data_IF_559080677167
#
_entry.id   IF_559080677167
#
_cell.length_a   1.000
_cell.length_b   1.000
_cell.length_c   1.000
_cell.angle_alpha   90.00
_cell.angle_beta   90.00
_cell.angle_gamma   90.00
#
_symmetry.space_group_name_H-M   'P 1'
#
loop_
_entity.id
_entity.type
_entity.pdbx_description
1 polymer ?
#
# COMPACT_ATOMS: atom_id res chain seq x y z
N UNK A 1 -31.52 15.77 2.56
CA UNK A 1 -30.16 16.61 2.56
C UNK A 1 -29.12 16.47 1.16
N UNK A 2 -28.94 14.68 0.66
CA UNK A 2 -28.39 14.60 -0.38
C UNK A 2 -28.86 15.14 -1.83
N UNK A 3 -30.00 15.02 -1.50
CA UNK A 3 -30.77 15.23 -3.07
C UNK A 3 -30.99 16.68 -2.97
N UNK A 4 -30.29 17.87 -2.16
CA UNK A 4 -30.53 19.31 -2.30
C UNK A 4 -29.33 20.01 -3.47
N UNK A 5 -29.18 20.90 -3.80
CA UNK A 5 -27.98 21.92 -4.65
C UNK A 5 -26.94 22.00 -3.87
N UNK A 6 -26.35 21.75 -2.59
CA UNK A 6 -25.50 21.62 -2.06
C UNK A 6 -24.66 20.44 -2.43
N UNK A 7 -25.30 19.23 -2.47
CA UNK A 7 -24.51 17.86 -2.96
C UNK A 7 -25.30 17.28 -4.45
N UNK A 8 -25.85 16.13 -4.27
CA UNK A 8 -26.08 15.69 -5.27
C UNK A 8 -26.85 16.30 -6.25
N UNK A 9 -28.20 17.06 -5.74
CA UNK A 9 -29.20 17.80 -6.51
C UNK A 9 -28.17 18.96 -7.78
N UNK A 10 -27.12 19.16 -7.58
CA UNK A 10 -26.48 20.24 -8.57
C UNK A 10 -26.38 19.48 -9.61
N UNK A 11 -26.36 17.99 -9.83
CA UNK A 11 -26.58 17.61 -11.17
C UNK A 11 -27.55 17.41 -12.33
N UNK A 12 -28.83 17.46 -11.52
CA UNK A 12 -30.08 17.55 -11.92
C UNK A 12 -30.41 19.32 -12.18
N UNK A 13 -30.14 20.07 -11.49
CA UNK A 13 -30.33 21.63 -11.20
C UNK A 13 -30.63 22.08 -12.83
N UNK A 14 -31.71 22.91 -12.94
CA UNK A 14 -32.31 22.79 -14.86
C UNK A 14 -31.27 24.51 -15.08
N UNK A 15 -31.44 24.66 -13.48
CA UNK A 15 -30.52 26.26 -13.87
C UNK A 15 -29.20 26.11 -12.97
N UNK A 16 -28.50 25.38 -13.18
CA UNK A 16 -27.52 25.02 -12.67
C UNK A 16 -26.42 24.82 -13.91
N UNK A 17 -25.05 24.55 -13.02
CA UNK A 17 -23.67 24.60 -14.08
C UNK A 17 -23.78 23.63 -14.79
N UNK A 18 -24.22 22.63 -14.55
CA UNK A 18 -24.15 21.33 -15.89
C UNK A 18 -25.82 21.69 -16.79
N UNK A 19 -26.42 22.65 -17.09
CA UNK A 19 -27.77 22.90 -17.34
C UNK A 19 -27.30 22.20 -19.01
N UNK A 20 -26.23 23.01 -19.22
CA UNK A 20 -26.14 22.87 -20.58
C UNK A 20 -25.77 21.56 -21.33
N UNK A 21 -25.85 20.42 -20.25
CA UNK A 21 -25.18 19.25 -20.64
C UNK A 21 -26.61 17.86 -20.67
N UNK A 22 -27.64 18.32 -19.89
CA UNK A 22 -28.86 17.35 -19.62
C UNK A 22 -29.31 17.09 -21.04
N UNK A 23 -29.41 17.91 -22.13
CA UNK A 23 -30.13 17.57 -23.52
C UNK A 23 -28.65 16.78 -24.13
N UNK A 24 -27.33 16.59 -23.42
CA UNK A 24 -26.72 15.67 -24.07
C UNK A 24 -26.17 14.47 -23.60
N UNK A 25 -26.36 14.51 -22.23
CA UNK A 25 -25.91 13.21 -21.33
C UNK A 25 -27.14 13.85 -19.95
N UNK A 26 -27.99 12.44 -19.73
CA UNK A 26 -29.10 12.34 -19.29
C UNK A 26 -28.53 12.00 -17.34
N UNK A 27 -28.58 13.16 -16.82
CA UNK A 27 -28.52 13.67 -15.42
C UNK A 27 -28.70 12.57 -14.29
N UNK A 28 -29.93 11.90 -14.39
CA UNK A 28 -30.86 11.08 -13.62
C UNK A 28 -29.75 10.18 -12.82
N UNK A 29 -28.74 8.82 -14.10
CA UNK A 29 -27.98 7.99 -13.33
C UNK A 29 -26.82 8.25 -12.44
N UNK A 30 -26.59 9.74 -13.06
CA UNK A 30 -25.24 9.93 -12.33
C UNK A 30 -25.83 10.28 -10.83
N UNK A 31 -26.74 11.17 -10.99
CA UNK A 31 -27.67 11.73 -9.55
C UNK A 31 -27.56 10.64 -8.71
N UNK A 32 -28.52 9.51 -9.18
CA UNK A 32 -28.89 8.52 -8.32
C UNK A 32 -27.70 7.51 -7.74
N UNK A 33 -26.33 7.21 -8.92
CA UNK A 33 -25.30 7.28 -7.91
C UNK A 33 -24.49 7.99 -6.99
N UNK A 34 -24.51 9.35 -7.57
CA UNK A 34 -24.12 10.32 -5.81
C UNK A 34 -24.76 10.13 -4.66
N UNK A 35 -26.13 9.89 -5.14
CA UNK A 35 -26.43 9.33 -3.63
C UNK A 35 -26.27 8.46 -3.10
N UNK A 36 -26.06 7.31 -3.67
CA UNK A 36 -25.82 5.99 -3.18
C UNK A 36 -24.48 6.45 -2.69
N UNK A 37 -23.35 6.97 -3.17
CA UNK A 37 -22.11 6.98 -3.02
C UNK A 37 -22.06 7.84 -1.45
N UNK A 38 -22.93 8.74 -1.31
CA UNK A 38 -22.52 9.70 -0.44
C UNK A 38 -23.31 8.87 0.70
N UNK A 39 -24.53 8.50 0.60
CA UNK A 39 -25.17 7.28 1.66
C UNK A 39 -24.05 6.63 2.53
N UNK A 40 -23.29 5.57 1.84
CA UNK A 40 -22.72 4.60 2.23
C UNK A 40 -21.42 5.35 2.87
N UNK A 41 -20.97 6.60 1.92
CA UNK A 41 -19.65 7.12 2.72
C UNK A 41 -20.09 8.59 3.40
N UNK A 42 -21.26 8.74 4.10
CA UNK A 42 -20.94 9.16 5.53
C UNK A 42 -21.33 10.93 4.97
N UNK A 43 -21.99 11.52 3.77
CA UNK A 43 -21.99 12.84 3.43
C UNK A 43 -20.14 13.26 3.25
N UNK A 44 -19.15 12.32 2.65
CA UNK A 44 -17.53 12.74 2.33
C UNK A 44 -18.05 13.47 1.09
N UNK A 45 -17.10 14.82 1.84
CA UNK A 45 -16.96 16.17 0.60
C UNK A 45 -15.96 15.62 -0.35
N UNK A 46 -15.41 14.75 -0.41
CA UNK A 46 -14.13 13.93 -1.14
C UNK A 46 -15.21 13.46 -2.15
N UNK A 47 -16.18 12.26 -1.85
CA UNK A 47 -16.95 11.90 -2.56
C UNK A 47 -17.86 12.26 -3.34
N UNK A 48 -18.21 13.45 -2.69
CA UNK A 48 -19.21 14.74 -3.69
C UNK A 48 -18.89 15.22 -5.19
N UNK A 49 -17.57 15.54 -4.70
CA UNK A 49 -16.54 16.52 -5.60
C UNK A 49 -16.28 15.14 -6.62
N UNK A 50 -15.62 14.09 -6.25
CA UNK A 50 -15.71 12.83 -7.37
C UNK A 50 -16.85 12.90 -8.30
N UNK A 51 -18.15 12.54 -7.39
CA UNK A 51 -19.50 12.20 -8.31
C UNK A 51 -19.47 13.75 -9.30
N UNK A 52 -19.57 14.97 -8.85
CA UNK A 52 -20.08 16.35 -9.86
C UNK A 52 -18.46 16.20 -10.67
N UNK A 53 -17.46 15.58 -10.09
CA UNK A 53 -16.46 15.71 -11.96
C UNK A 53 -16.77 14.94 -12.63
N UNK A 54 -17.03 13.40 -11.81
CA UNK A 54 -17.34 12.40 -12.97
C UNK A 54 -18.51 12.98 -14.30
N UNK A 55 -19.51 13.55 -13.36
CA UNK A 55 -20.49 14.15 -15.06
C UNK A 55 -20.10 15.16 -15.71
N UNK A 56 -18.85 15.95 -15.08
CA UNK A 56 -18.51 17.32 -15.60
C UNK A 56 -17.82 16.51 -16.51
N UNK A 57 -16.67 15.17 -16.19
CA UNK A 57 -15.86 15.08 -17.78
C UNK A 57 -16.86 14.15 -18.50
N UNK A 58 -17.90 13.69 -18.53
CA UNK A 58 -18.60 12.87 -19.67
C UNK A 58 -19.32 14.07 -20.49
N UNK A 59 -19.73 15.33 -20.00
CA UNK A 59 -20.39 16.58 -20.47
C UNK A 59 -18.83 17.74 -20.96
N UNK A 60 -17.90 17.30 -20.68
CA UNK A 60 -16.78 17.96 -21.28
C UNK A 60 -16.34 17.05 -22.45
N UNK A 61 -16.32 15.75 -21.99
CA UNK A 61 -16.36 14.70 -23.09
C UNK A 61 -16.91 14.74 -24.20
N UNK A 62 -18.37 14.97 -24.70
CA UNK A 62 -19.18 15.01 -25.63
C UNK A 62 -19.04 16.54 -25.74
N UNK A 63 -17.89 17.40 -25.53
CA UNK A 63 -17.59 18.92 -26.21
C UNK A 63 -18.78 20.05 -25.75
N UNK A 64 -19.50 20.14 -24.57
CA UNK A 64 -20.05 21.08 -23.86
C UNK A 64 -19.77 21.70 -22.87
N UNK A 65 -19.60 22.71 -23.12
CA UNK A 65 -18.94 23.84 -22.58
C UNK A 65 -20.03 24.14 -21.05
N UNK A 66 -19.12 23.95 -19.90
CA UNK A 66 -19.95 23.63 -18.82
C UNK A 66 -19.61 25.11 -17.80
N UNK A 67 -20.53 25.82 -17.66
CA UNK A 67 -20.01 26.96 -16.38
C UNK A 67 -19.26 26.56 -15.36
N UNK A 68 -18.85 26.97 -14.67
CA UNK A 68 -17.74 26.76 -13.45
C UNK A 68 -18.85 26.20 -12.45
N UNK A 69 -18.58 24.43 -11.51
CA UNK A 69 -18.90 24.52 -10.91
C UNK A 69 -18.31 24.46 -9.70
N UNK A 70 -17.33 24.62 -9.61
CA UNK A 70 -16.33 24.86 -8.36
C UNK A 70 -15.79 25.97 -7.85
N UNK A 71 -15.60 26.26 -6.86
CA UNK A 71 -15.21 27.54 -6.02
C UNK A 71 -13.85 27.50 -5.05
N UNK A 72 -13.14 28.82 -3.97
CA UNK A 72 -12.39 28.54 -3.39
C UNK A 72 -13.05 27.71 -2.46
N UNK A 73 -14.34 27.57 -1.84
CA UNK A 73 -14.76 26.56 -0.84
C UNK A 73 -15.79 25.79 -0.72
N UNK A 74 -15.85 25.15 -2.14
CA UNK A 74 -16.41 24.18 -2.78
C UNK A 74 -15.94 23.56 -3.60
N UNK A 75 -15.37 21.95 -3.59
CA UNK A 75 -14.54 21.46 -4.38
C UNK A 75 -13.16 22.18 -5.06
N UNK A 76 -12.55 22.62 -3.93
CA UNK A 76 -11.47 23.25 -4.46
C UNK A 76 -10.53 22.02 -5.55
N UNK A 77 -9.90 22.66 -6.16
CA UNK A 77 -8.34 22.47 -7.02
C UNK A 77 -7.23 22.72 -6.58
N UNK A 78 -6.51 22.09 -6.21
CA UNK A 78 -4.97 22.16 -5.78
C UNK A 78 -4.39 22.19 -6.67
N UNK A 79 -3.80 23.44 -7.12
CA UNK A 79 -2.55 23.19 -8.51
C UNK A 79 -1.60 23.38 -8.16
N UNK A 80 -0.18 22.62 -8.46
CA UNK A 80 1.18 22.63 -8.47
C UNK A 80 1.73 24.31 -8.43
N UNK A 81 2.70 24.98 -7.74
CA UNK A 81 3.45 25.92 -7.82
C UNK A 81 3.44 26.61 -9.00
N UNK A 82 3.79 27.75 -9.33
CA UNK A 82 3.01 28.71 -10.55
C UNK A 82 1.88 28.31 -11.91
N UNK A 83 1.21 27.80 -11.35
CA UNK A 83 -0.29 27.12 -12.05
C UNK A 83 -1.42 27.86 -10.76
N UNK A 84 -2.27 27.77 -11.87
CA UNK A 84 -3.62 28.08 -11.03
C UNK A 84 -4.96 27.33 -11.64
N UNK A 85 -6.16 27.22 -11.48
CA UNK A 85 -7.53 26.40 -11.88
C UNK A 85 -7.69 27.45 -12.98
N UNK A 86 -7.86 26.56 -13.81
CA UNK A 86 -9.09 27.05 -15.14
C UNK A 86 -10.16 25.76 -15.60
N UNK A 87 -11.10 26.53 -15.57
CA UNK A 87 -12.26 25.38 -15.95
C UNK A 87 -12.46 25.41 -17.07
N UNK A 88 -11.44 26.51 -18.48
CA UNK A 88 -11.05 25.54 -19.62
C UNK A 88 -9.73 25.85 -19.97
N UNK A 89 -9.19 24.89 -19.81
CA UNK A 89 -7.66 24.91 -20.12
C UNK A 89 -7.45 24.28 -21.81
N UNK A 90 -6.27 24.75 -22.28
CA UNK A 90 -5.52 23.84 -23.34
C UNK A 90 -5.65 22.71 -23.27
N UNK A 91 -6.37 21.52 -23.60
CA UNK A 91 -6.10 20.29 -24.02
C UNK A 91 -5.05 20.10 -24.63
N UNK A 92 -4.22 20.52 -25.42
CA UNK A 92 -2.71 20.44 -25.50
C UNK A 92 -2.05 21.82 -24.71
N UNK A 93 -1.58 21.38 -23.59
CA UNK A 93 -0.83 22.36 -22.37
C UNK A 93 0.56 22.46 -23.23
N UNK A 94 1.15 23.65 -22.75
CA UNK A 94 2.27 24.17 -23.16
C UNK A 94 3.42 23.33 -22.47
N UNK A 95 4.96 22.32 -22.96
CA UNK A 95 5.45 21.99 -22.42
C UNK A 95 6.71 22.12 -22.50
N UNK A 96 7.39 21.88 -22.03
CA UNK A 96 9.19 21.56 -22.51
C UNK A 96 9.70 21.72 -23.64
N UNK A 97 9.15 20.34 -24.08
CA UNK A 97 9.31 19.99 -25.45
C UNK A 97 8.02 20.86 -26.46
N UNK A 98 7.07 21.00 -26.23
CA UNK A 98 6.68 22.06 -27.16
C UNK A 98 5.90 23.18 -26.58
N UNK A 99 6.34 24.32 -26.20
CA UNK A 99 6.07 25.69 -25.96
C UNK A 99 4.55 25.88 -26.33
N UNK A 100 4.53 25.87 -27.76
CA UNK A 100 3.80 26.72 -28.87
C UNK A 100 2.10 25.64 -29.08
N UNK A 101 1.93 24.35 -28.27
CA UNK A 101 1.12 22.95 -28.52
C UNK A 101 -0.16 23.59 -27.83
N UNK A 102 -0.34 24.53 -26.95
CA UNK A 102 -1.53 25.55 -27.12
C UNK A 102 -1.91 26.12 -28.21
N UNK A 103 -1.36 27.01 -29.19
CA UNK A 103 -1.19 27.75 -30.29
C UNK A 103 -2.38 27.00 -31.32
N UNK A 104 -1.67 25.97 -31.77
CA UNK A 104 -2.08 24.34 -33.03
C UNK A 104 -3.20 23.47 -32.11
N UNK A 105 -4.04 24.04 -31.06
CA UNK A 105 -4.51 23.03 -30.22
C UNK A 105 -5.85 22.83 -30.99
N UNK A 106 -6.42 21.64 -31.68
CA UNK A 106 -7.71 21.64 -32.38
C UNK A 106 -8.73 20.87 -31.43
N UNK A 107 -8.16 20.75 -30.25
CA UNK A 107 -9.16 19.99 -29.40
C UNK A 107 -10.39 21.00 -28.32
N UNK A 108 -11.19 20.43 -28.20
CA UNK A 108 -12.13 21.45 -27.03
C UNK A 108 -10.98 21.50 -25.74
N UNK A 109 -11.26 22.39 -25.08
CA UNK A 109 -10.69 22.58 -23.60
C UNK A 109 -11.16 21.98 -22.65
N UNK A 110 -10.38 21.90 -21.20
CA UNK A 110 -10.48 20.21 -20.64
C UNK A 110 -10.37 21.55 -19.37
N UNK A 111 -11.39 21.28 -18.23
CA UNK A 111 -11.04 21.16 -16.61
C UNK A 111 -9.41 21.59 -16.09
N UNK A 112 -8.76 22.04 -15.84
CA UNK A 112 -7.77 21.66 -15.24
C UNK A 112 -6.47 22.56 -14.10
N UNK A 113 -5.70 22.40 -14.43
CA UNK A 113 -4.25 23.45 -13.44
C UNK A 113 -4.01 23.92 -14.83
N UNK A 114 -3.49 25.26 -15.34
CA UNK A 114 -3.13 26.60 -16.15
C UNK A 114 -1.50 26.67 -15.71
N UNK A 115 -0.63 26.57 -16.09
CA UNK A 115 0.50 27.02 -15.44
C UNK A 115 0.57 28.72 -16.06
N UNK A 116 1.24 29.45 -15.12
CA UNK A 116 0.85 30.72 -14.78
C UNK A 116 1.72 31.12 -16.45
N UNK A 117 1.56 32.51 -16.86
CA UNK A 117 2.63 33.03 -17.77
C UNK A 117 3.91 33.18 -17.88
N UNK A 118 4.51 32.54 -18.47
CA UNK A 118 6.06 32.56 -18.63
C UNK A 118 6.80 31.05 -17.94
N UNK A 119 5.87 29.95 -17.55
CA UNK A 119 6.11 28.50 -16.94
C UNK A 119 5.61 27.49 -18.21
N UNK A 120 5.92 26.55 -18.11
CA UNK A 120 5.48 25.62 -18.93
C UNK A 120 5.42 24.37 -18.04
N UNK A 121 5.37 22.81 -18.76
CA UNK A 121 5.00 21.78 -17.81
C UNK A 121 6.24 20.83 -17.95
N UNK A 122 7.21 20.59 -17.15
CA UNK A 122 7.59 19.49 -17.16
C UNK A 122 7.53 18.42 -15.96
N UNK A 123 7.12 17.51 -16.31
CA UNK A 123 7.58 16.72 -15.01
C UNK A 123 5.88 16.65 -14.07
N UNK A 124 4.92 17.09 -14.37
CA UNK A 124 3.95 17.66 -14.07
C UNK A 124 3.53 18.81 -12.80
N UNK A 125 4.90 19.38 -13.32
CA UNK A 125 5.05 20.84 -12.17
C UNK A 125 5.21 21.96 -13.76
N UNK A 126 5.14 23.02 -12.82
CA UNK A 126 5.01 24.33 -14.10
C UNK A 126 6.40 25.04 -13.32
N UNK A 127 7.40 24.72 -15.09
CA UNK A 127 8.78 25.57 -14.46
C UNK A 127 8.97 26.40 -15.60
N UNK A 128 9.55 27.87 -15.08
CA UNK A 128 10.09 28.50 -15.81
C UNK A 128 11.01 27.64 -17.52
N UNK A 129 10.87 28.33 -18.29
CA UNK A 129 11.52 28.02 -19.49
C UNK A 129 13.14 27.66 -19.37
N UNK A 130 13.70 28.88 -18.78
CA UNK A 130 15.13 28.91 -18.58
C UNK A 130 15.25 27.01 -17.40
N UNK A 131 14.34 26.58 -17.05
CA UNK A 131 14.62 25.43 -16.45
C UNK A 131 13.94 24.15 -16.83
N UNK A 132 14.00 24.36 -18.41
CA UNK A 132 13.56 23.26 -18.52
C UNK A 132 14.59 22.13 -18.96
N UNK A 133 14.38 21.28 -18.88
CA UNK A 133 14.93 19.78 -19.49
C UNK A 133 15.99 19.52 -20.73
N UNK A 134 17.26 18.93 -21.15
CA UNK A 134 17.24 18.78 -22.16
C UNK A 134 16.81 17.51 -23.14
N UNK A 135 16.46 17.56 -24.47
CA UNK A 135 16.33 16.24 -25.36
C UNK A 135 17.27 15.80 -25.94
N UNK A 136 17.72 14.81 -25.96
CA UNK A 136 18.99 13.74 -26.21
C UNK A 136 17.95 12.34 -27.05
N UNK A 137 18.37 12.58 -28.44
CA UNK A 137 18.27 11.27 -29.12
C UNK A 137 16.75 11.20 -28.40
N UNK A 138 15.66 12.04 -29.08
CA UNK A 138 14.17 11.92 -28.98
C UNK A 138 14.04 11.94 -27.64
N UNK A 139 14.59 11.63 -26.50
CA UNK A 139 14.40 11.40 -24.86
C UNK A 139 14.97 12.85 -24.27
N UNK A 140 13.52 12.76 -24.08
CA UNK A 140 13.29 14.44 -22.90
C UNK A 140 13.74 14.34 -21.51
N UNK A 141 14.74 14.70 -20.74
CA UNK A 141 15.45 14.55 -19.29
C UNK A 141 15.60 15.65 -19.00
N UNK A 142 14.52 15.12 -17.72
CA UNK A 142 14.39 16.69 -16.51
C UNK A 142 15.34 17.36 -16.05
N UNK A 143 15.81 18.22 -15.98
CA UNK A 143 16.91 19.05 -14.81
C UNK A 143 16.98 18.50 -13.35
N UNK A 144 17.35 17.68 -12.54
CA UNK A 144 17.20 17.17 -11.39
C UNK A 144 18.46 16.25 -10.78
N UNK A 145 19.65 16.81 -10.77
CA UNK A 145 20.58 16.57 -9.41
C UNK A 145 20.67 17.64 -8.90
N UNK A 146 20.65 18.10 -7.29
CA UNK A 146 20.67 19.52 -6.88
C UNK A 146 22.23 19.62 -7.54
N UNK A 147 22.31 20.53 -7.92
CA UNK A 147 23.23 21.78 -9.20
C UNK A 147 24.94 20.45 -9.83
N UNK A 148 24.45 19.38 -10.41
CA UNK A 148 25.66 18.21 -10.68
C UNK A 148 25.52 17.66 -11.87
N UNK A 149 23.92 18.33 -12.66
CA UNK A 149 23.99 18.09 -14.20
C UNK A 149 23.26 19.02 -14.75
N UNK A 150 24.03 19.95 -15.90
CA UNK A 150 23.56 20.98 -16.39
C UNK A 150 23.30 21.06 -17.54
N UNK A 151 21.78 21.46 -18.16
CA UNK A 151 21.59 21.87 -19.49
C UNK A 151 22.50 22.67 -19.86
N UNK A 152 23.56 22.57 -20.77
CA UNK A 152 24.39 24.13 -20.98
C UNK A 152 23.62 24.37 -22.12
N UNK A 153 22.58 23.99 -22.76
CA UNK A 153 21.79 24.36 -23.98
C UNK A 153 22.02 23.77 -25.15
N UNK A 154 21.64 23.67 -26.11
CA UNK A 154 21.81 22.98 -27.13
C UNK A 154 21.61 21.55 -27.10
N UNK A 155 20.65 21.22 -25.71
CA UNK A 155 20.48 19.68 -26.04
C UNK A 155 21.68 18.77 -25.60
N UNK A 156 22.67 19.38 -24.84
CA UNK A 156 23.96 19.10 -24.10
C UNK A 156 23.64 18.75 -22.75
N UNK A 157 23.84 17.59 -22.22
CA UNK A 157 23.92 17.54 -21.22
C UNK A 157 25.53 17.23 -20.53
N UNK A 158 25.54 17.71 -19.47
CA UNK A 158 26.70 18.02 -18.41
C UNK A 158 26.79 17.76 -17.10
N UNK A 159 27.42 15.90 -17.14
CA UNK A 159 27.16 15.47 -15.46
C UNK A 159 28.64 15.21 -15.43
N UNK A 160 28.69 15.52 -13.92
CA UNK A 160 30.19 15.62 -13.00
C UNK A 160 29.64 13.90 -12.30
N UNK A 161 30.13 12.77 -12.60
CA UNK A 161 30.32 11.65 -11.57
C UNK A 161 30.77 11.66 -10.11
N UNK A 162 31.76 12.76 -9.66
CA UNK A 162 32.72 12.29 -8.67
C UNK A 162 31.31 13.14 -7.36
N UNK A 163 30.14 13.17 -7.43
CA UNK A 163 29.41 13.57 -6.49
C UNK A 163 28.22 12.52 -6.24
N UNK A 164 28.19 11.44 -7.12
CA UNK A 164 27.41 10.02 -6.15
C UNK A 164 27.92 9.84 -5.51
N UNK A 165 27.47 8.51 -4.82
CA UNK A 165 28.22 7.98 -3.85
C UNK A 165 28.93 6.93 -5.00
N UNK A 166 30.57 6.21 -4.43
CA UNK A 166 31.27 5.07 -4.16
C UNK A 166 30.40 4.07 -5.56
N UNK A 167 29.60 3.90 -5.46
CA UNK A 167 28.05 2.37 -6.53
C UNK A 167 27.41 2.98 -6.94
N UNK A 168 27.41 4.52 -7.20
CA UNK A 168 26.50 4.79 -8.31
C UNK A 168 27.13 5.74 -9.24
N UNK A 169 26.33 5.72 -10.28
CA UNK A 169 26.99 6.39 -11.74
C UNK A 169 25.90 7.51 -11.92
N UNK A 170 26.38 8.72 -12.34
CA UNK A 170 25.46 9.43 -12.79
C UNK A 170 24.94 9.17 -14.60
N UNK A 171 23.67 9.10 -14.91
CA UNK A 171 23.04 8.15 -15.64
C UNK A 171 21.96 8.50 -16.02
N UNK A 172 21.21 8.37 -17.05
CA UNK A 172 20.07 8.30 -17.18
C UNK A 172 19.38 6.81 -17.25
N UNK A 173 18.16 6.91 -16.31
CA UNK A 173 17.39 5.84 -16.25
C UNK A 173 15.93 5.84 -15.90
N UNK A 174 14.85 5.34 -16.76
CA UNK A 174 13.83 5.53 -17.27
C UNK A 174 12.74 7.15 -17.68
N UNK A 175 13.96 7.83 -18.01
CA UNK A 175 13.62 9.32 -18.42
C UNK A 175 13.72 10.46 -17.44
N UNK A 176 14.53 9.69 -16.51
CA UNK A 176 15.02 10.82 -15.28
C UNK A 176 16.79 10.69 -14.98
N UNK A 177 17.16 11.94 -15.04
CA UNK A 177 18.67 11.86 -15.07
C UNK A 177 19.15 11.94 -13.20
N UNK A 178 19.95 11.21 -12.78
CA UNK A 178 19.86 10.95 -11.19
C UNK A 178 21.61 9.88 -11.24
N UNK A 179 21.96 10.07 -9.95
CA UNK A 179 22.87 9.08 -9.50
C UNK A 179 21.91 7.71 -9.08
N UNK A 180 22.38 6.76 -9.83
CA UNK A 180 21.95 5.23 -10.11
C UNK A 180 22.88 4.18 -9.45
N UNK A 181 22.71 3.25 -9.02
CA UNK A 181 23.31 2.25 -8.61
C UNK A 181 23.89 1.28 -9.93
N UNK A 182 25.29 1.41 -9.95
CA UNK A 182 26.03 1.17 -11.48
C UNK A 182 25.50 -0.50 -11.67
N UNK A 183 25.39 -1.21 -10.63
CA UNK A 183 24.90 -2.53 -10.67
C UNK A 183 23.65 -2.85 -9.79
N UNK A 184 22.36 -2.83 -9.59
CA UNK A 184 21.37 -2.90 -8.97
C UNK A 184 20.79 -4.21 -9.15
N UNK A 185 21.56 -5.23 -7.74
CA UNK A 185 20.53 -6.59 -8.10
C UNK A 185 18.82 -6.89 -7.40
N UNK A 186 18.12 -7.44 -8.18
CA UNK A 186 16.67 -7.31 -8.15
C UNK A 186 16.27 -8.16 -8.18
N UNK A 187 15.62 -8.63 -6.90
CA UNK A 187 14.39 -9.63 -5.99
C UNK A 187 13.25 -9.41 -7.23
N UNK A 188 13.07 -10.52 -7.56
CA UNK A 188 11.31 -10.25 -8.29
C UNK A 188 10.49 -11.39 -8.02
N UNK A 189 9.43 -11.11 -7.43
CA UNK A 189 8.04 -12.16 -7.24
C UNK A 189 6.95 -11.26 -8.61
N UNK A 190 6.32 -12.59 -8.85
CA UNK A 190 5.84 -12.71 -10.03
C UNK A 190 4.77 -13.42 -10.02
N UNK A 191 3.41 -13.75 -9.58
CA UNK A 191 2.70 -14.75 -8.86
C UNK A 191 3.26 -15.63 -8.29
N UNK A 192 2.11 -16.16 -7.78
CA UNK A 192 2.48 -17.39 -6.46
C UNK A 192 2.46 -18.62 -7.51
N UNK A 193 3.37 -19.14 -7.93
CA UNK A 193 4.94 -18.98 -6.68
C UNK A 193 6.05 -19.01 -6.86
N UNK A 194 6.33 -17.64 -8.08
CA UNK A 194 7.40 -17.56 -8.33
C UNK A 194 8.28 -16.59 -7.84
N UNK A 195 9.92 -16.60 -7.70
CA UNK A 195 10.67 -16.30 -6.81
C UNK A 195 11.95 -15.86 -7.53
N UNK A 196 12.88 -14.96 -7.68
CA UNK A 196 14.26 -14.60 -8.31
C UNK A 196 14.81 -13.60 -6.85
N UNK A 197 15.80 -14.92 -6.41
CA UNK A 197 16.61 -13.71 -5.60
C UNK A 197 17.64 -12.82 -6.24
N UNK A 198 18.35 -11.94 -5.59
CA UNK A 198 19.14 -11.25 -6.01
C UNK A 198 20.21 -11.92 -6.36
N UNK A 199 20.72 -12.96 -6.10
CA UNK A 199 21.83 -13.54 -6.65
C UNK A 199 21.34 -14.18 -7.80
N UNK A 200 20.30 -13.81 -9.02
CA UNK A 200 19.50 -14.41 -9.98
C UNK A 200 18.95 -16.05 -9.34
N UNK A 201 19.05 -16.99 -8.19
CA UNK A 201 18.56 -17.99 -8.38
C UNK A 201 16.54 -17.82 -8.80
N UNK A 202 15.98 -18.97 -9.54
CA UNK A 202 14.84 -18.78 -9.62
C UNK A 202 14.62 -20.24 -8.78
N UNK A 203 13.27 -20.09 -7.71
CA UNK A 203 12.85 -20.80 -6.99
C UNK A 203 10.96 -20.71 -7.26
N UNK A 204 10.37 -21.72 -6.64
CA UNK A 204 9.04 -21.57 -6.43
C UNK A 204 8.69 -22.18 -5.01
N UNK A 205 7.83 -21.35 -4.18
CA UNK A 205 7.19 -21.71 -2.94
C UNK A 205 5.28 -20.99 -3.11
N UNK A 206 4.75 -21.92 -2.69
CA UNK A 206 3.53 -21.84 -2.13
C UNK A 206 2.76 -22.23 -1.17
N UNK A 207 2.89 -20.73 -0.15
CA UNK A 207 2.58 -20.94 1.28
C UNK A 207 1.40 -20.01 1.45
N UNK A 208 0.80 -20.01 2.43
CA UNK A 208 -0.43 -19.46 2.95
C UNK A 208 -0.39 -18.48 3.88
N UNK A 209 1.16 -17.87 4.04
CA UNK A 209 1.22 -17.16 5.21
C UNK A 209 1.65 -15.42 5.18
N UNK A 210 2.42 -15.18 5.63
CA UNK A 210 2.97 -13.86 6.15
C UNK A 210 4.83 -13.95 5.85
N UNK A 211 5.05 -13.58 4.88
CA UNK A 211 6.19 -14.49 5.07
C UNK A 211 7.51 -12.94 5.03
N UNK A 212 8.95 -13.02 5.01
CA UNK A 212 9.56 -12.22 5.39
C UNK A 212 10.54 -12.26 4.01
N UNK A 213 10.20 -11.00 3.09
CA UNK A 213 10.69 -11.44 1.76
C UNK A 213 12.29 -11.01 1.67
N UNK A 214 12.80 -9.83 2.86
CA UNK A 214 14.26 -9.25 2.99
C UNK A 214 14.31 -8.50 4.07
N UNK A 215 15.25 -8.76 4.93
CA UNK A 215 15.55 -7.62 6.24
C UNK A 215 16.85 -7.84 6.28
N UNK A 216 17.67 -6.68 7.43
CA UNK A 216 18.60 -6.49 7.39
C UNK A 216 19.53 -7.39 8.26
N UNK A 217 20.64 -8.25 8.20
CA UNK A 217 20.26 -9.14 8.79
C UNK A 217 22.07 -9.21 9.73
N UNK A 218 22.71 -7.67 9.70
CA UNK A 218 23.90 -7.64 10.49
C UNK A 218 23.52 -6.28 10.92
N UNK A 219 24.42 -6.02 12.18
CA UNK A 219 24.16 -5.46 13.68
C UNK A 219 24.62 -3.84 12.57
N UNK A 220 23.68 -3.22 11.53
CA UNK A 220 23.90 -1.82 10.52
C UNK A 220 22.84 -1.02 11.48
N UNK A 221 23.53 0.65 11.52
CA UNK A 221 22.72 1.41 12.19
C UNK A 221 21.26 1.73 11.48
N UNK A 222 21.23 1.26 10.23
CA UNK A 222 20.02 1.29 9.61
C UNK A 222 19.41 -0.22 9.52
N UNK A 223 18.11 -0.06 9.84
CA UNK A 223 17.18 -1.54 10.15
C UNK A 223 15.89 -1.39 9.24
N UNK A 224 15.73 -2.23 8.13
CA UNK A 224 14.42 -2.33 7.71
C UNK A 224 13.85 -4.05 7.06
N UNK A 225 12.94 -4.10 7.09
CA UNK A 225 12.18 -5.61 6.59
C UNK A 225 10.97 -5.29 5.69
N UNK A 226 10.86 -6.09 5.17
CA UNK A 226 9.81 -6.14 3.75
C UNK A 226 8.89 -7.55 4.04
N UNK A 227 7.35 -7.46 4.17
CA UNK A 227 7.15 -8.66 3.97
C UNK A 227 5.77 -8.61 2.86
N UNK A 228 5.36 -10.06 2.71
CA UNK A 228 4.44 -10.35 2.02
C UNK A 228 3.29 -10.85 2.58
N UNK A 229 1.95 -10.71 1.79
CA UNK A 229 0.92 -12.26 2.47
C UNK A 229 0.50 -12.93 1.15
N UNK A 230 0.42 -14.10 0.97
CA UNK A 230 -0.47 -15.03 -0.07
C UNK A 230 -1.42 -15.80 0.53
N UNK A 231 -2.43 -15.72 0.04
CA UNK A 231 -3.60 -16.54 -0.26
C UNK A 231 -4.12 -17.37 -0.83
N UNK A 232 -5.26 -18.20 -0.80
CA UNK A 232 -5.73 -18.88 -1.17
C UNK A 232 -6.94 -18.30 -2.39
N UNK A 233 -6.98 -18.14 -3.48
CA UNK A 233 -7.63 -17.89 -4.24
C UNK A 233 -8.89 -19.20 -4.83
N UNK A 234 -10.03 -19.25 -3.94
CA UNK A 234 -10.68 -20.32 -4.46
C UNK A 234 -10.71 -21.65 -4.99
N UNK A 235 -9.37 -22.41 -4.72
CA UNK A 235 -8.95 -23.70 -4.61
C UNK A 235 -7.62 -23.76 -3.64
N UNK A 236 -8.14 -24.60 -2.61
CA UNK A 236 -6.58 -24.84 -1.63
C UNK A 236 -5.37 -25.60 -1.99
N UNK A 237 -5.26 -25.91 -3.62
CA UNK A 237 -4.32 -25.98 -3.76
C UNK A 237 -3.04 -24.94 -4.52
N UNK A 238 -3.52 -23.78 -4.18
CA UNK A 238 -2.54 -22.84 -4.93
C UNK A 238 -2.91 -21.63 -4.15
N UNK A 239 -1.41 -20.45 -3.77
CA UNK A 239 -2.04 -19.61 -3.27
C UNK A 239 -1.75 -18.35 -3.95
N UNK A 240 -1.98 -17.01 -3.62
CA UNK A 240 -1.51 -15.86 -4.28
C UNK A 240 -1.17 -14.63 -3.52
N UNK A 241 -0.28 -14.23 -4.32
CA UNK A 241 0.39 -12.82 -3.71
C UNK A 241 -1.10 -11.87 -3.54
N UNK A 242 -1.44 -11.46 -2.46
CA UNK A 242 -2.92 -10.91 -2.04
C UNK A 242 -2.29 -9.31 -1.54
N UNK A 243 -1.16 -8.62 -0.79
CA UNK A 243 -1.15 -7.19 -0.10
C UNK A 243 0.57 -7.18 -0.06
N UNK A 244 0.70 -6.32 -1.31
CA UNK A 244 2.41 -5.53 -0.89
C UNK A 244 1.79 -4.16 -0.02
N UNK A 245 2.91 -3.48 0.37
CA UNK A 245 2.83 -2.02 0.88
C UNK A 245 3.35 -1.14 -0.48
N UNK A 246 2.34 -1.24 -1.20
CA UNK A 246 2.44 -0.37 -2.41
C UNK A 246 1.59 -0.88 -3.82
N UNK A 247 0.37 -0.09 -3.91
CA UNK A 247 -0.52 -0.64 -4.97
C UNK A 247 -0.39 0.00 -6.20
N UNK A 248 -0.61 -0.94 -7.55
CA UNK A 248 -0.84 -0.25 -8.55
C UNK A 248 -1.79 -1.44 -9.30
N UNK A 249 -2.70 -0.72 -9.66
CA UNK A 249 -3.79 -1.80 -10.72
C UNK A 249 -3.91 -3.19 -10.80
N UNK A 250 -4.20 -4.39 -9.70
CA UNK A 250 -4.82 -5.62 -10.52
C UNK A 250 -3.20 -6.03 -10.99
N UNK A 251 -2.43 -6.05 -10.83
CA UNK A 251 -1.12 -6.55 -11.29
C UNK A 251 -0.15 -6.90 -9.64
N UNK A 252 -0.30 -8.42 -9.52
CA UNK A 252 0.72 -9.03 -8.36
C UNK A 252 1.80 -9.18 -8.45
N UNK A 253 2.83 -7.89 -8.94
CA UNK A 253 4.53 -8.21 -8.99
C UNK A 253 4.90 -7.21 -8.45
N UNK A 254 6.03 -7.78 -7.63
CA UNK A 254 7.07 -7.22 -7.17
C UNK A 254 8.46 -7.01 -7.11
N UNK A 255 8.69 -5.74 -6.93
CA UNK A 255 10.32 -6.02 -7.64
C UNK A 255 11.11 -5.30 -6.57
N UNK A 256 11.85 -5.50 -5.65
CA UNK A 256 12.62 -5.40 -4.66
C UNK A 256 14.40 -4.95 -5.55
N UNK A 257 14.50 -3.43 -5.10
CA UNK A 257 16.07 -3.69 -5.85
C UNK A 257 16.86 -3.22 -4.39
N UNK A 258 17.95 -3.71 -4.23
CA UNK A 258 18.96 -3.33 -3.44
C UNK A 258 20.37 -3.15 -4.18
N UNK A 259 20.66 -1.64 -3.42
CA UNK A 259 22.30 -0.86 -3.40
C UNK A 259 23.16 -2.31 -3.33
N UNK A 260 24.56 -1.63 -4.00
CA UNK A 260 25.72 -2.95 -3.60
C UNK A 260 26.25 -2.46 -2.49
N UNK A 261 26.04 -1.50 -1.87
CA UNK A 261 26.74 -1.02 0.13
C UNK A 261 25.70 -2.14 0.60
N UNK A 262 24.54 -2.89 -0.05
CA UNK A 262 23.96 -4.11 1.01
C UNK A 262 23.87 -5.32 0.62
N UNK A 263 25.54 -5.94 0.01
CA UNK A 263 25.92 -7.08 -0.40
C UNK A 263 26.47 -7.86 0.89
N UNK A 264 25.69 -8.83 0.88
CA UNK A 264 26.39 -9.79 2.25
C UNK A 264 25.27 -9.26 3.49
N UNK A 265 24.78 -8.49 3.31
CA UNK A 265 24.06 -7.53 4.81
C UNK A 265 22.69 -8.47 4.86
N UNK A 266 21.97 -8.71 3.81
CA UNK A 266 20.54 -9.40 3.34
C UNK A 266 20.30 -10.74 3.73
N UNK A 267 19.12 -10.89 4.11
CA UNK A 267 18.82 -12.33 4.38
C UNK A 267 17.06 -12.56 3.95
N UNK A 268 16.26 -13.49 3.79
CA UNK A 268 14.75 -13.45 3.86
C UNK A 268 14.34 -14.45 2.68
N UNK A 269 13.47 -14.55 2.23
CA UNK A 269 13.04 -14.82 0.60
C UNK A 269 13.90 -14.03 -0.37
N UNK A 270 14.45 -13.34 -0.78
CA UNK A 270 14.94 -13.06 -1.72
C UNK A 270 16.56 -13.29 -1.52
N UNK A 271 17.31 -13.98 -0.97
CA UNK A 271 18.42 -14.81 -0.55
C UNK A 271 19.38 -13.65 0.35
N UNK A 272 20.81 -14.12 0.28
CA UNK A 272 21.66 -13.70 0.83
C UNK A 272 22.31 -12.31 0.53
N UNK A 273 22.20 -12.16 -1.03
CA UNK A 273 22.71 -10.77 -1.70
C UNK A 273 24.41 -11.20 -2.17
N UNK A 274 24.71 -12.14 -2.12
CA UNK A 274 26.14 -12.18 -1.66
C UNK A 274 27.41 -12.67 -3.41
N UNK A 275 26.47 -12.59 -4.42
CA UNK A 275 26.63 -13.26 -5.83
C UNK A 275 26.82 -14.64 -5.82
N UNK A 276 26.18 -15.32 -5.12
CA UNK A 276 26.12 -16.83 -4.69
C UNK A 276 25.29 -17.47 -4.68
N UNK A 277 24.56 -17.99 -5.55
CA UNK A 277 23.01 -18.36 -5.87
C UNK A 277 23.07 -20.02 -4.55
N UNK A 278 24.14 -20.38 -3.98
CA UNK A 278 24.29 -21.85 -3.37
C UNK A 278 23.76 -21.73 -1.55
N UNK A 279 24.10 -20.22 -1.54
CA UNK A 279 23.34 -19.82 -0.04
C UNK A 279 22.52 -19.37 -0.09
N UNK A 280 21.73 -18.55 -0.94
CA UNK A 280 20.41 -18.26 -1.30
C UNK A 280 19.13 -18.84 -0.10
N UNK A 281 19.69 -20.13 0.19
CA UNK A 281 18.44 -20.94 1.07
C UNK A 281 18.80 -20.85 2.13
N UNK A 282 19.72 -19.58 2.81
CA UNK A 282 19.61 -19.73 4.27
C UNK A 282 18.81 -19.54 5.08
N UNK A 283 18.66 -20.20 5.92
CA UNK A 283 17.02 -20.19 7.30
C UNK A 283 17.80 -18.98 8.12
N UNK A 284 16.73 -18.27 8.79
CA UNK A 284 16.81 -17.46 9.94
C UNK A 284 17.67 -18.19 11.11
N UNK A 285 18.21 -19.45 11.42
CA UNK A 285 18.63 -20.31 12.11
C UNK A 285 20.54 -20.23 11.78
N UNK A 286 20.50 -19.90 10.47
CA UNK A 286 22.08 -19.99 9.58
C UNK A 286 22.29 -21.01 9.71
N UNK A 287 21.69 -21.96 9.26
CA UNK A 287 20.94 -23.55 8.52
C UNK A 287 20.89 -23.27 6.86
N UNK A 288 21.49 -24.09 5.62
CA UNK A 288 21.77 -23.97 4.36
C UNK A 288 20.34 -25.24 4.19
N UNK A 289 19.54 -24.55 3.31
CA UNK A 289 18.35 -25.88 3.23
C UNK A 289 18.78 -25.65 1.80
N UNK A 290 18.02 -27.13 1.24
CA UNK A 290 18.11 -27.38 -0.12
C UNK A 290 16.69 -27.79 -0.83
N UNK A 291 15.77 -27.82 0.01
CA UNK A 291 14.05 -27.77 -0.58
C UNK A 291 13.69 -26.16 0.29
N UNK A 292 13.16 -25.74 -1.14
CA UNK A 292 12.55 -24.13 -1.20
C UNK A 292 11.40 -24.74 -0.54
N UNK A 293 10.72 -24.71 -0.23
CA UNK A 293 9.32 -25.41 0.93
C UNK A 293 9.52 -25.29 2.18
N UNK A 294 10.46 -25.72 2.72
CA UNK A 294 11.34 -25.74 3.98
C UNK A 294 11.95 -24.83 4.14
N UNK A 295 12.74 -24.29 3.19
CA UNK A 295 13.51 -22.86 3.54
C UNK A 295 11.86 -21.88 3.37
N UNK A 296 11.30 -21.54 2.40
CA UNK A 296 10.09 -20.90 2.85
C UNK A 296 9.30 -20.77 3.73
N UNK A 297 9.01 -21.31 4.42
CA UNK A 297 8.22 -22.40 5.58
C UNK A 297 9.36 -21.45 7.25
N UNK A 298 10.68 -21.41 6.32
CA UNK A 298 10.99 -20.99 7.77
C UNK A 298 11.16 -20.13 7.83
N UNK A 299 10.57 -18.71 6.99
CA UNK A 299 10.77 -17.25 6.82
C UNK A 299 9.34 -16.58 7.42
N UNK A 300 8.25 -17.52 7.97
CA UNK A 300 7.15 -17.19 8.29
C UNK A 300 7.46 -15.87 9.34
N UNK A 301 7.02 -14.56 9.06
CA UNK A 301 7.08 -13.27 9.87
C UNK A 301 6.52 -13.67 10.93
N UNK A 302 7.30 -12.97 12.54
CA UNK A 302 6.97 -13.22 13.40
C UNK A 302 6.44 -12.13 14.06
N UNK A 303 6.63 -11.10 13.71
CA UNK A 303 6.23 -9.37 13.99
C UNK A 303 4.64 -9.68 13.47
N UNK A 304 3.88 -10.55 12.82
CA UNK A 304 2.13 -10.28 12.90
C UNK A 304 1.89 -11.90 13.30
N UNK A 305 2.60 -12.94 13.66
CA UNK A 305 2.24 -13.50 14.74
C UNK A 305 1.92 -13.14 16.04
N UNK A 306 2.65 -12.09 16.57
CA UNK A 306 2.72 -11.29 18.04
C UNK A 306 1.54 -10.31 17.87
N UNK A 307 1.22 -9.94 16.90
CA UNK A 307 0.32 -8.93 16.76
C UNK A 307 -1.04 -9.10 17.01
N UNK A 308 -1.25 -10.65 16.32
CA UNK A 308 -2.34 -11.54 16.04
C UNK A 308 -2.92 -11.95 17.52
N UNK A 309 -1.80 -13.11 17.94
CA UNK A 309 -1.65 -13.38 19.18
C UNK A 309 -2.03 -12.05 20.48
N UNK A 310 -1.17 -11.10 20.48
CA UNK A 310 -1.39 -10.42 21.28
C UNK A 310 -3.49 -9.62 21.27
N UNK A 311 -3.76 -9.77 19.81
CA UNK A 311 -4.90 -9.00 19.58
C UNK A 311 -6.12 -10.31 20.73
N UNK A 312 -5.56 -11.38 20.58
CA UNK A 312 -5.95 -12.80 20.60
C UNK A 312 -6.51 -12.55 22.18
N UNK A 313 -5.32 -13.02 23.34
CA UNK A 313 -4.76 -12.20 24.34
C UNK A 313 -5.45 -11.64 24.85
N UNK A 314 -5.45 -10.04 24.42
CA UNK A 314 -6.47 -8.66 24.66
C UNK A 314 -7.21 -9.43 25.38
N UNK A 315 -8.23 -10.18 25.41
CA UNK A 315 -9.72 -10.52 25.75
C UNK A 315 -9.34 -10.86 27.79
N UNK A 316 -8.09 -10.82 27.82
CA UNK A 316 -7.85 -11.78 29.55
C UNK A 316 -8.11 -9.74 30.26
N UNK A 317 -7.66 -8.44 29.60
CA UNK A 317 -7.65 -7.33 29.62
C UNK A 317 -8.74 -6.59 30.01
N UNK A 318 -10.07 -7.34 29.13
CA UNK A 318 -10.89 -6.40 28.71
C UNK A 318 -12.14 -6.26 29.63
N UNK A 319 -11.80 -5.14 29.90
CA UNK A 319 -12.84 -4.58 31.05
C UNK A 319 -14.08 -4.11 31.12
N UNK A 320 -14.60 -4.80 29.63
CA UNK A 320 -16.42 -5.12 29.38
C UNK A 320 -16.35 -6.67 28.52
N UNK A 321 -15.59 -7.54 28.92
CA UNK A 321 -15.22 -8.87 28.60
C UNK A 321 -15.69 -9.59 29.27
N UNK A 322 -15.70 -10.95 29.29
CA UNK A 322 -16.14 -12.10 30.51
C UNK A 322 -15.60 -12.32 31.75
N UNK A 323 -14.06 -11.54 31.62
CA UNK A 323 -13.57 -11.79 32.70
C UNK A 323 -13.54 -10.29 33.57
N UNK A 324 -14.19 -9.47 33.01
CA UNK A 324 -14.16 -8.02 33.90
C UNK A 324 -14.77 -8.06 35.30
N UNK A 325 -15.59 -8.83 35.85
CA UNK A 325 -15.72 -8.94 37.15
C UNK A 325 -14.47 -10.23 37.85
N UNK A 326 -13.65 -10.54 37.58
CA UNK A 326 -12.39 -11.02 38.00
C UNK A 326 -10.96 -10.13 38.25
N UNK A 327 -10.71 -8.98 37.33
CA UNK A 327 -10.02 -8.51 37.14
C UNK A 327 -9.74 -7.44 38.90
N UNK A 328 -10.95 -7.39 39.73
CA UNK A 328 -10.54 -7.32 41.07
C UNK A 328 -9.97 -8.24 41.88
N UNK A 329 -9.86 -9.43 41.35
CA UNK A 329 -9.55 -10.43 42.59
C UNK A 329 -8.12 -10.96 41.97
N UNK A 330 -8.21 -10.86 40.55
CA UNK A 330 -6.80 -11.61 40.27
C UNK A 330 -6.41 -10.47 39.40
N UNK A 331 -5.37 -10.16 39.02
CA UNK A 331 -4.31 -9.08 38.01
C UNK A 331 -4.25 -9.65 36.91
N UNK A 332 -4.58 -9.67 35.54
CA UNK A 332 -5.21 -10.31 34.74
C UNK A 332 -3.50 -10.31 33.65
N UNK A 333 -2.72 -9.31 34.28
CA UNK A 333 -1.38 -8.92 33.38
C UNK A 333 -0.69 -9.88 33.46
N UNK A 334 -0.32 -10.84 33.99
CA UNK A 334 0.49 -11.73 34.14
C UNK A 334 -0.23 -13.11 32.81
N UNK A 335 -1.28 -12.94 33.16
CA UNK A 335 -2.00 -14.23 32.30
C UNK A 335 -1.99 -13.50 30.88
N UNK A 336 -2.47 -12.34 30.66
CA UNK A 336 -2.23 -11.84 29.63
C UNK A 336 -0.86 -12.04 28.80
N UNK A 337 0.29 -11.70 29.38
CA UNK A 337 1.30 -11.96 29.17
C UNK A 337 2.34 -13.00 29.13
N UNK A 338 1.79 -14.36 29.74
CA UNK A 338 1.43 -15.71 29.70
C UNK A 338 0.99 -16.04 28.51
N UNK A 339 -0.35 -15.73 28.38
CA UNK A 339 -0.51 -15.87 26.89
C UNK A 339 -0.42 -15.75 26.08
N UNK A 340 0.60 -14.76 25.60
CA UNK A 340 1.38 -14.28 24.63
C UNK A 340 2.44 -14.62 24.65
N UNK A 341 3.13 -15.00 25.40
CA UNK A 341 4.26 -15.96 25.81
C UNK A 341 4.04 -17.14 24.85
N UNK A 342 3.15 -18.19 25.67
CA UNK A 342 2.32 -19.69 25.79
C UNK A 342 2.09 -19.95 24.07
N UNK A 343 1.34 -18.88 23.55
CA UNK A 343 0.70 -18.78 22.28
C UNK A 343 2.04 -18.61 21.24
N UNK A 344 3.11 -17.85 21.56
CA UNK A 344 3.50 -17.67 20.71
C UNK A 344 4.91 -18.70 20.39
N UNK A 345 5.04 -19.31 21.48
CA UNK A 345 5.79 -20.62 21.90
C UNK A 345 5.10 -21.94 20.77
N UNK A 346 3.83 -21.97 20.66
CA UNK A 346 2.57 -22.87 20.25
C UNK A 346 2.38 -22.47 18.57
N UNK A 347 2.76 -21.08 18.21
CA UNK A 347 2.09 -20.82 17.06
C UNK A 347 0.45 -20.28 16.99
N UNK A 348 0.17 -19.98 18.02
CA UNK A 348 -1.49 -19.76 18.04
C UNK A 348 -2.20 -20.71 18.01
N UNK A 349 -1.68 -21.59 18.80
CA UNK A 349 -2.63 -22.95 18.98
C UNK A 349 -4.11 -22.84 19.39
N UNK A 350 -4.81 -23.00 18.97
CA UNK A 350 -6.29 -22.32 19.49
C UNK A 350 -6.77 -23.54 20.85
N UNK A 351 -6.04 -24.59 21.11
CA UNK A 351 -6.21 -25.16 21.95
C UNK A 351 -5.23 -24.93 23.21
N UNK A 352 -4.59 -24.54 22.91
CA UNK A 352 -3.28 -23.39 23.79
C UNK A 352 -4.24 -22.29 24.52
N UNK A 353 -4.75 -21.95 23.85
CA UNK A 353 -5.48 -20.51 24.07
C UNK A 353 -6.56 -20.98 24.89
N UNK A 354 -7.32 -21.70 24.39
CA UNK A 354 -8.51 -22.32 25.67
C UNK A 354 -7.65 -22.64 26.69
N UNK A 355 -6.66 -23.65 26.99
CA UNK A 355 -6.13 -24.09 28.55
C UNK A 355 -5.87 -22.97 29.02
N UNK A 356 -4.62 -22.03 28.36
CA UNK A 356 -4.67 -20.50 29.52
C UNK A 356 -5.93 -20.01 29.48
N UNK A 357 -7.20 -19.61 29.00
CA UNK A 357 -7.90 -19.08 29.38
C UNK A 357 -9.12 -19.44 30.98
N UNK A 358 -8.77 -21.05 30.58
CA UNK A 358 -9.62 -22.11 31.91
C UNK A 358 -8.48 -21.23 32.94
N UNK A 359 -7.38 -21.68 32.65
CA UNK A 359 -6.14 -21.28 33.98
C UNK A 359 -6.81 -20.17 34.44
N UNK A 360 -6.77 -18.70 33.65
CA UNK A 360 -7.43 -17.51 34.46
C UNK A 360 -8.95 -17.61 34.85
N UNK A 361 -9.89 -18.39 34.34
CA UNK A 361 -11.16 -18.75 34.82
C UNK A 361 -11.04 -19.63 36.24
N UNK A 362 -10.11 -20.42 36.58
CA UNK A 362 -9.91 -21.69 37.70
C UNK A 362 -9.26 -20.89 38.78
N UNK A 363 -8.01 -19.85 38.46
CA UNK A 363 -7.86 -18.78 39.45
C UNK A 363 -9.00 -18.03 39.99
N UNK A 364 -9.29 -17.30 39.14
CA UNK A 364 -10.69 -16.26 39.50
C UNK A 364 -11.86 -17.15 40.24
N UNK A 365 -12.30 -18.18 40.15
CA UNK A 365 -13.10 -18.95 40.75
C UNK A 365 -12.49 -19.25 42.06
N UNK A 366 -11.39 -19.72 42.13
CA UNK A 366 -10.55 -19.96 43.67
C UNK A 366 -10.73 -18.79 44.36
N UNK A 367 -10.63 -17.66 43.58
CA UNK A 367 -10.76 -16.40 44.25
C UNK A 367 -12.56 -16.06 45.13
N UNK A 368 -12.99 -17.16 44.99
CA UNK A 368 -14.94 -17.01 44.93
C UNK A 368 -15.77 -15.89 44.07
N UNK A 369 -14.90 -15.56 42.82
CA UNK A 369 -15.51 -15.04 41.74
C UNK A 369 -16.23 -16.07 40.44
N UNK A 370 -17.57 -15.39 40.25
CA UNK A 370 -18.34 -16.63 39.84
C UNK A 370 -18.68 -15.81 38.13
N UNK A 371 -17.74 -16.52 37.31
CA UNK A 371 -17.85 -16.03 35.80
C UNK A 371 -18.62 -16.22 34.57
N UNK A 372 -19.77 -17.42 34.89
CA UNK A 372 -20.65 -17.22 34.35
C UNK A 372 -20.66 -18.93 32.85
N UNK A 373 -20.77 -18.61 32.10
CA UNK A 373 -20.66 -19.58 31.34
C UNK A 373 -19.73 -18.84 29.91
N UNK A 374 -18.61 -18.28 30.45
CA UNK A 374 -17.52 -17.23 29.70
C UNK A 374 -16.82 -17.93 28.08
N UNK A 375 -17.22 -19.42 28.13
CA UNK A 375 -17.01 -19.94 27.13
C UNK A 375 -17.66 -19.44 26.18
N UNK A 376 -18.89 -18.94 25.92
CA UNK A 376 -20.13 -18.51 25.09
C UNK A 376 -19.21 -17.49 24.60
N UNK A 377 -19.10 -16.14 24.83
CA UNK A 377 -17.88 -15.55 24.61
C UNK A 377 -16.87 -15.22 23.43
N UNK A 378 -16.12 -16.39 23.65
CA UNK A 378 -15.04 -16.64 22.69
C UNK A 378 -14.97 -18.02 21.72
N UNK A 379 -14.07 -18.43 21.14
CA UNK A 379 -13.79 -19.42 20.14
C UNK A 379 -13.72 -20.38 21.11
N UNK A 380 -13.71 -20.81 22.67
CA UNK A 380 -13.70 -22.15 23.32
C UNK A 380 -14.71 -22.74 23.39
N UNK A 381 -16.16 -22.21 23.02
CA UNK A 381 -17.23 -22.42 23.27
C UNK A 381 -17.59 -24.17 22.46
N UNK A 382 -16.94 -24.15 21.10
CA UNK A 382 -16.93 -24.94 20.10
C UNK A 382 -16.25 -26.43 20.53
N UNK A 383 -15.96 -26.51 21.64
CA UNK A 383 -15.32 -27.86 21.64
C UNK A 383 -15.94 -29.14 23.00
N UNK A 384 -16.89 -28.61 23.46
CA UNK A 384 -18.07 -29.95 23.87
C UNK A 384 -18.82 -30.15 23.71
N UNK A 385 -19.42 -30.65 22.23
CA UNK A 385 -19.50 -32.23 22.17
C UNK A 385 -18.69 -33.05 21.23
N UNK A 386 -17.70 -33.08 21.86
CA UNK A 386 -17.02 -34.48 21.91
C UNK A 386 -16.50 -34.94 23.31
N UNK A 387 -16.00 -34.78 24.18
CA UNK A 387 -15.75 -35.49 25.47
C UNK A 387 -17.09 -35.56 26.51
N UNK A 388 -17.79 -35.93 26.10
CA UNK A 388 -18.66 -37.08 27.34
C UNK A 388 -18.95 -38.02 26.87
N UNK A 389 -17.60 -38.68 27.41
CA UNK A 389 -17.55 -39.84 27.51
C UNK A 389 -15.87 -40.25 28.34
N UNK A 390 -15.72 -40.88 29.36
CA UNK A 390 -14.34 -41.94 29.61
C UNK A 390 -14.06 -41.12 30.59
N UNK A 391 -13.66 -42.31 31.82
CA UNK A 391 -12.90 -42.35 32.88
C UNK A 391 -12.92 -41.29 34.43
N UNK A 392 -13.69 -41.54 35.37
CA UNK A 392 -13.67 -41.38 36.37
C UNK A 392 -12.41 -41.81 36.95
N UNK A 393 -12.03 -41.26 38.20
CA UNK A 393 -10.55 -42.17 38.96
C UNK A 393 -11.01 -43.46 39.34
N UNK A 394 -10.21 -44.54 39.75
CA UNK A 394 -8.90 -45.13 40.61
C UNK A 394 -7.98 -45.62 40.33
N UNK A 395 -7.09 -45.21 41.09
CA UNK A 395 -7.02 -45.30 42.49
C UNK A 395 -6.10 -44.17 43.49
#
# INVERSE_FOLDING_TARGET
MIQSNEYCGLITDPEGPFQNCHSVIDPQSYSESCQYDLCELHLNNAALCQNLQAYADVCQGAGVLLKPWRNATFCPVACPSNSHYNPCTSACPATCLDPLAPKNCSRPCVEGCECNTGFVISGGQCVSMSNCGCLQNEKYYETNCEGQCVCSGNNTIFCNSDTCKVSEVCKVQDGLLGCYPLNPSICHIFGDPHYITFDGRLYHFQGDCNYTVVETCTNSSEWFSVTTRNEHRGNPDWTALNSIAFTLKDLHILFIQADESLKGKLCGLCGTYTDNQLDDFLKPDKVLEQDPNKFGDSWVSLLYSYWGIMKLCKIILNSSGPFEVCHWYIPPQLYFESCVYDLCATDGNSEQFCKILEAYAAACELGGVNLGDWRKDTICGKSRDHLSNSFMLQI
#
